data_IF_778306890321
#
_entry.id   IF_778306890321
#
_cell.length_a   1.000
_cell.length_b   1.000
_cell.length_c   1.000
_cell.angle_alpha   90.00
_cell.angle_beta   90.00
_cell.angle_gamma   90.00
#
_symmetry.space_group_name_H-M   'P 1'
#
loop_
_entity.id
_entity.type
_entity.pdbx_description
1 polymer ?
#
# COMPACT_ATOMS: atom_id res chain seq x y z
N UNK A 1 17.55 25.62 1.57
CA UNK A 1 17.73 23.90 1.55
C UNK A 1 17.89 23.45 2.72
N UNK A 2 17.47 21.81 3.60
CA UNK A 2 17.99 21.46 4.03
C UNK A 2 18.28 20.41 4.15
N UNK A 3 19.37 19.98 4.31
CA UNK A 3 19.92 18.14 4.73
C UNK A 3 19.76 17.16 5.69
N UNK A 4 19.55 16.13 5.16
CA UNK A 4 19.38 15.30 6.53
C UNK A 4 20.60 14.29 6.43
N UNK A 5 21.27 13.69 7.96
CA UNK A 5 21.79 12.29 7.75
C UNK A 5 21.06 11.26 7.48
N UNK A 6 21.58 9.98 7.30
CA UNK A 6 20.01 9.10 7.16
C UNK A 6 19.60 8.35 8.21
N UNK A 7 20.05 9.00 9.32
CA UNK A 7 19.91 8.75 10.79
C UNK A 7 18.86 9.73 11.43
N UNK A 8 18.20 10.38 10.66
CA UNK A 8 17.63 12.04 10.90
C UNK A 8 18.33 12.57 12.06
N UNK A 9 19.21 12.44 12.31
CA UNK A 9 20.11 13.15 13.64
C UNK A 9 20.33 14.26 13.00
N UNK A 10 20.92 14.65 12.41
CA UNK A 10 21.85 15.75 11.83
C UNK A 10 21.38 16.21 10.95
N UNK A 11 20.95 17.93 10.60
CA UNK A 11 20.84 18.53 9.36
C UNK A 11 21.99 19.61 9.26
N UNK A 12 21.73 20.21 7.80
CA UNK A 12 22.35 20.85 7.42
C UNK A 12 21.87 21.96 6.46
N UNK A 13 21.79 22.88 6.78
CA UNK A 13 20.81 24.65 6.14
C UNK A 13 21.45 25.07 5.39
N UNK A 14 21.68 25.01 4.18
CA UNK A 14 22.37 25.53 2.70
C UNK A 14 21.47 27.26 2.77
N UNK A 15 22.35 28.22 2.83
CA UNK A 15 21.72 29.20 2.12
C UNK A 15 22.18 29.64 1.03
N UNK A 16 21.38 29.47 -0.35
CA UNK A 16 22.25 29.85 -1.66
C UNK A 16 21.95 32.01 -1.54
N UNK A 17 22.78 32.40 -2.72
CA UNK A 17 22.76 33.73 -2.86
C UNK A 17 21.46 34.53 -3.51
N UNK A 18 20.69 33.53 -4.32
CA UNK A 18 19.40 33.81 -5.31
C UNK A 18 18.90 32.41 -5.52
N UNK A 19 17.67 32.58 -6.03
CA UNK A 19 16.63 31.81 -6.30
C UNK A 19 17.47 30.71 -7.05
N UNK A 20 17.91 31.11 -8.47
CA UNK A 20 18.67 30.10 -9.36
C UNK A 20 19.57 29.45 -8.99
N UNK A 21 20.20 29.89 -8.29
CA UNK A 21 21.37 29.29 -7.35
C UNK A 21 21.28 28.09 -6.36
N UNK A 22 20.18 28.13 -5.85
CA UNK A 22 19.30 27.76 -5.24
C UNK A 22 18.94 26.35 -6.09
N UNK A 23 18.10 26.74 -6.74
CA UNK A 23 17.60 25.59 -7.63
C UNK A 23 18.89 24.38 -8.28
N UNK A 24 19.78 25.52 -8.77
CA UNK A 24 20.96 24.72 -9.40
C UNK A 24 21.50 23.57 -7.82
N UNK A 25 21.97 24.10 -6.81
CA UNK A 25 22.27 23.35 -6.15
C UNK A 25 21.03 22.28 -5.57
N UNK A 26 19.94 22.55 -5.39
CA UNK A 26 19.25 21.44 -5.32
C UNK A 26 18.84 20.46 -6.08
N UNK A 27 19.09 21.23 -7.87
CA UNK A 27 18.75 20.23 -9.01
C UNK A 27 20.53 18.86 -9.05
N UNK A 28 21.77 19.63 -8.26
CA UNK A 28 22.85 19.12 -7.90
C UNK A 28 23.25 18.00 -6.92
N UNK A 29 22.47 17.95 -6.22
CA UNK A 29 22.22 17.44 -4.99
C UNK A 29 21.59 16.38 -4.95
N UNK A 30 20.22 16.25 -5.23
CA UNK A 30 19.06 15.47 -5.84
C UNK A 30 19.75 14.62 -6.77
N UNK A 31 20.19 15.14 -7.86
CA UNK A 31 20.80 13.86 -8.83
C UNK A 31 22.04 13.36 -8.28
N UNK A 32 22.74 13.75 -7.33
CA UNK A 32 23.90 13.04 -6.55
C UNK A 32 23.16 11.89 -5.50
N UNK A 33 22.12 12.36 -4.55
CA UNK A 33 21.17 11.68 -3.52
C UNK A 33 20.47 10.25 -4.20
N UNK A 34 19.69 10.93 -5.77
CA UNK A 34 19.67 9.46 -6.67
C UNK A 34 20.37 8.51 -7.23
N UNK A 35 21.71 8.72 -7.06
CA UNK A 35 22.77 7.85 -7.71
C UNK A 35 22.99 7.41 -6.73
N UNK A 36 23.37 7.98 -5.01
CA UNK A 36 23.73 7.34 -4.12
C UNK A 36 22.46 6.45 -3.20
N UNK A 37 21.34 6.70 -3.44
CA UNK A 37 20.15 5.41 -2.85
C UNK A 37 20.14 4.41 -4.20
N UNK A 38 20.62 4.62 -5.41
CA UNK A 38 20.37 3.34 -6.18
C UNK A 38 21.59 2.12 -5.80
N UNK A 39 22.65 2.90 -5.60
CA UNK A 39 23.55 2.29 -4.84
C UNK A 39 23.48 1.55 -3.60
N UNK A 40 22.59 2.24 -2.62
CA UNK A 40 22.29 1.78 -1.09
C UNK A 40 21.83 0.57 -1.43
N UNK A 41 20.66 0.69 -2.26
CA UNK A 41 19.57 0.00 -2.38
C UNK A 41 20.36 -1.60 -3.29
N UNK A 42 21.28 -1.23 -4.40
CA UNK A 42 21.65 -2.50 -4.65
C UNK A 42 22.24 -3.36 -3.26
N UNK A 43 23.05 -2.62 -2.50
CA UNK A 43 23.52 -2.92 -1.16
C UNK A 43 22.48 -3.69 -0.29
N UNK A 44 21.31 -3.21 0.35
CA UNK A 44 20.13 -3.57 0.90
C UNK A 44 19.69 -4.73 0.37
N UNK A 45 19.79 -5.08 -0.90
CA UNK A 45 19.27 -6.17 -1.61
C UNK A 45 20.06 -7.28 -1.18
N UNK A 46 21.03 -7.22 -0.73
CA UNK A 46 21.95 -8.54 -0.31
C UNK A 46 21.50 -8.96 1.05
N UNK A 47 20.70 -7.88 1.79
CA UNK A 47 19.58 -8.36 2.93
C UNK A 47 18.69 -8.93 2.80
N UNK A 48 17.71 -8.20 2.00
CA UNK A 48 16.16 -8.35 1.53
C UNK A 48 16.02 -8.42 -0.46
N UNK A 49 16.68 -9.67 -0.52
CA UNK A 49 16.15 -9.66 -1.72
C UNK A 49 15.32 -9.80 -2.71
N UNK A 50 14.24 -9.61 -2.40
CA UNK A 50 12.83 -8.79 -2.89
C UNK A 50 12.70 -7.71 -2.67
N UNK A 51 13.73 -6.90 -2.18
CA UNK A 51 13.53 -5.51 -2.09
C UNK A 51 13.80 -4.55 -3.75
N UNK A 52 12.90 -3.74 -3.94
CA UNK A 52 12.82 -3.44 -5.52
C UNK A 52 12.71 -1.82 -5.12
N UNK A 53 12.86 -1.03 -3.60
CA UNK A 53 12.74 0.15 -4.03
C UNK A 53 12.75 0.95 -2.87
N UNK A 54 13.10 2.06 -2.50
CA UNK A 54 14.00 2.55 -0.72
C UNK A 54 13.84 4.12 -1.32
N UNK A 55 13.75 4.82 -0.20
CA UNK A 55 13.95 6.29 -0.34
C UNK A 55 13.04 7.32 1.13
N UNK A 56 13.24 8.21 0.85
CA UNK A 56 12.61 9.10 1.71
C UNK A 56 11.56 9.82 1.51
N UNK A 57 10.50 10.21 2.29
CA UNK A 57 8.93 11.10 2.30
C UNK A 57 9.36 11.95 3.31
N UNK A 58 7.82 12.81 3.15
CA UNK A 58 7.41 13.67 3.99
C UNK A 58 6.22 12.68 4.22
N UNK A 59 5.61 12.90 5.22
CA UNK A 59 4.46 12.16 5.74
C UNK A 59 3.70 13.01 6.95
N UNK A 60 2.48 13.08 6.44
CA UNK A 60 2.10 14.08 7.83
C UNK A 60 1.62 13.15 8.74
N UNK A 61 1.53 13.33 9.99
CA UNK A 61 1.13 13.19 10.99
C UNK A 61 -0.35 12.81 11.54
N UNK A 62 -0.42 11.20 11.69
CA UNK A 62 -1.74 10.63 11.92
C UNK A 62 -2.73 11.71 12.69
N UNK A 63 -4.05 11.91 12.57
CA UNK A 63 -4.87 12.31 14.16
C UNK A 63 -5.20 11.63 15.18
N UNK A 64 -4.88 10.25 14.94
CA UNK A 64 -4.97 9.57 16.47
C UNK A 64 -3.51 9.42 16.96
N UNK A 65 -2.59 10.31 16.83
CA UNK A 65 -1.20 10.72 17.10
C UNK A 65 -1.30 11.26 18.24
N UNK A 66 -2.17 12.24 18.02
CA UNK A 66 -2.75 14.07 18.97
C UNK A 66 -3.30 13.59 20.23
N UNK A 67 -3.32 12.27 20.61
CA UNK A 67 -4.28 12.44 21.99
C UNK A 67 -3.38 12.78 22.96
N UNK A 68 -1.62 12.05 23.05
CA UNK A 68 -0.84 12.20 23.98
C UNK A 68 -0.07 13.41 23.95
N UNK A 69 0.01 14.57 23.36
CA UNK A 69 0.61 16.08 23.35
C UNK A 69 0.05 17.15 23.57
N UNK A 70 0.10 17.65 24.38
CA UNK A 70 -0.65 19.15 24.84
C UNK A 70 0.67 19.79 24.11
N UNK A 71 1.05 19.60 22.79
CA UNK A 71 1.71 20.65 22.30
C UNK A 71 1.15 21.73 21.18
N UNK A 72 0.91 22.68 20.73
CA UNK A 72 0.40 23.37 20.41
C UNK A 72 0.01 23.17 18.83
N UNK A 73 -1.11 23.57 18.29
CA UNK A 73 -1.62 23.47 17.42
C UNK A 73 -0.88 23.59 15.99
N UNK A 74 0.42 23.88 15.98
CA UNK A 74 1.15 23.68 14.94
C UNK A 74 2.00 23.49 14.44
N UNK A 75 2.39 22.84 15.60
CA UNK A 75 2.96 20.97 15.05
C UNK A 75 2.28 19.89 14.33
N UNK A 76 0.83 19.58 14.97
CA UNK A 76 0.07 19.16 14.34
C UNK A 76 -0.35 18.71 12.44
N UNK A 77 0.83 20.25 12.02
CA UNK A 77 0.23 20.32 10.55
C UNK A 77 2.20 19.96 10.18
N UNK A 78 2.78 19.41 10.72
CA UNK A 78 4.53 19.60 10.12
C UNK A 78 4.35 18.02 9.95
N UNK A 79 4.72 18.09 8.49
CA UNK A 79 5.13 16.93 7.82
C UNK A 79 6.74 16.04 7.94
N UNK A 80 6.80 15.24 8.32
CA UNK A 80 7.65 14.24 9.16
C UNK A 80 8.06 13.37 8.22
N UNK A 81 9.71 13.39 8.17
CA UNK A 81 10.23 12.74 7.34
C UNK A 81 10.50 10.97 7.80
N UNK A 82 10.14 10.61 6.67
CA UNK A 82 9.99 8.79 6.65
C UNK A 82 10.56 8.03 5.93
N UNK A 83 11.42 7.13 6.43
CA UNK A 83 12.10 6.14 5.12
C UNK A 83 11.16 5.00 4.92
N UNK A 84 10.99 4.71 3.51
CA UNK A 84 9.96 3.47 2.92
C UNK A 84 10.78 2.82 1.64
N UNK A 85 10.29 1.36 1.92
CA UNK A 85 10.81 0.71 1.20
C UNK A 85 10.33 -0.17 0.41
N UNK A 86 9.75 -0.89 -0.66
CA UNK A 86 9.00 -1.69 -1.26
C UNK A 86 9.49 -2.93 -1.85
N UNK A 87 9.25 -4.23 -1.53
CA UNK A 87 9.60 -5.13 -1.84
C UNK A 87 8.91 -5.82 -2.48
N UNK A 88 8.83 -7.26 -3.25
CA UNK A 88 8.31 -7.99 -3.96
C UNK A 88 6.38 -8.34 -3.27
N UNK A 89 6.52 -7.98 -2.37
CA UNK A 89 5.11 -8.29 -1.14
C UNK A 89 4.85 -7.10 0.19
N UNK A 90 5.45 -6.30 -0.19
CA UNK A 90 5.50 -5.41 1.36
C UNK A 90 5.47 -3.83 1.11
N UNK A 91 4.91 -3.38 1.45
CA UNK A 91 5.44 -1.69 1.48
C UNK A 91 5.58 -1.41 3.19
N UNK A 92 7.18 -1.43 3.42
CA UNK A 92 7.33 -1.02 4.82
C UNK A 92 7.92 0.29 5.43
N UNK A 93 7.66 0.91 6.23
CA UNK A 93 8.25 2.82 6.52
C UNK A 93 9.47 2.05 7.64
N UNK A 94 10.11 3.15 8.21
CA UNK A 94 11.28 3.33 8.98
C UNK A 94 11.32 4.85 10.02
N UNK A 95 11.51 4.58 10.98
CA UNK A 95 11.65 6.31 11.31
C UNK A 95 13.46 6.60 11.15
N UNK A 96 14.36 5.52 10.22
CA UNK A 96 15.43 5.81 9.58
C UNK A 96 16.23 5.03 8.96
N UNK A 97 16.53 5.32 7.97
CA UNK A 97 17.36 4.37 7.28
C UNK A 97 17.94 3.31 7.84
N UNK A 98 17.83 1.85 7.37
CA UNK A 98 18.37 1.03 8.10
C UNK A 98 19.65 0.40 8.16
N UNK A 99 20.54 0.21 8.59
CA UNK A 99 22.08 0.05 8.35
C UNK A 99 22.52 -1.56 8.73
N UNK A 100 21.57 -2.22 9.27
CA UNK A 100 22.07 -3.73 9.29
C UNK A 100 20.96 -4.87 8.77
N UNK A 101 21.28 -5.81 8.82
CA UNK A 101 20.30 -6.74 8.07
C UNK A 101 19.04 -7.08 8.97
N UNK A 102 19.08 -6.98 10.39
CA UNK A 102 18.32 -7.30 11.36
C UNK A 102 17.53 -5.92 11.24
N UNK A 103 18.14 -4.68 11.38
CA UNK A 103 17.16 -3.13 11.02
C UNK A 103 16.23 -3.24 9.82
N UNK A 104 16.55 -3.91 8.95
CA UNK A 104 15.87 -4.26 7.35
C UNK A 104 14.78 -5.08 7.95
N UNK A 105 14.83 -6.02 8.71
CA UNK A 105 13.50 -7.06 9.35
C UNK A 105 12.28 -6.31 10.28
N UNK A 106 13.21 -4.88 10.44
CA UNK A 106 12.26 -4.66 11.88
C UNK A 106 11.79 -3.08 11.19
N UNK A 107 10.71 -3.36 10.01
CA UNK A 107 10.29 -2.14 9.89
C UNK A 107 8.92 -1.43 11.34
N UNK A 108 9.33 -0.47 11.25
CA UNK A 108 8.02 0.44 12.29
C UNK A 108 6.75 -0.28 11.99
N UNK A 109 6.66 -0.32 10.74
CA UNK A 109 5.31 -0.49 10.04
C UNK A 109 5.57 -1.21 8.67
N UNK A 110 4.48 -2.45 8.60
CA UNK A 110 4.59 -3.04 7.48
C UNK A 110 3.31 -3.22 6.85
N UNK A 111 2.81 -2.88 4.97
CA UNK A 111 1.45 -3.39 4.68
C UNK A 111 1.44 -3.80 3.37
N UNK A 112 0.61 -5.38 3.24
CA UNK A 112 0.97 -6.17 2.25
C UNK A 112 0.36 -5.13 0.81
N UNK A 113 1.25 -5.17 -0.19
CA UNK A 113 1.19 -4.57 -1.44
C UNK A 113 0.15 -5.14 -1.94
N UNK A 114 -0.56 -6.22 -1.95
CA UNK A 114 -1.92 -6.84 -2.70
C UNK A 114 -2.91 -6.18 -1.83
N UNK A 115 -2.89 -5.70 -0.55
CA UNK A 115 -3.72 -5.01 -0.01
C UNK A 115 -3.58 -3.35 0.29
N UNK A 116 -2.61 -2.87 -0.75
CA UNK A 116 -2.65 -1.73 -0.49
C UNK A 116 -2.62 -0.94 -2.00
N UNK A 117 -3.07 0.41 -1.66
CA UNK A 117 -4.00 1.23 -2.93
C UNK A 117 -3.04 2.38 -2.93
N UNK A 118 -2.62 2.83 -4.19
CA UNK A 118 -2.36 4.38 -4.42
C UNK A 118 -4.38 4.87 -4.68
N UNK A 119 -3.80 6.46 -3.70
CA UNK A 119 -5.05 6.98 -4.26
C UNK A 119 -4.72 8.48 -4.79
N UNK A 120 -5.40 9.09 -5.64
CA UNK A 120 -4.93 10.32 -6.30
C UNK A 120 -4.70 11.75 -4.95
N UNK A 121 -4.46 12.85 -5.21
CA UNK A 121 -3.68 13.34 -4.91
C UNK A 121 -5.09 14.90 -4.54
N UNK A 122 -4.90 15.30 -3.75
CA UNK A 122 -6.14 16.26 -3.31
C UNK A 122 -5.10 17.72 -3.90
N UNK A 123 -5.66 17.91 -5.52
CA UNK A 123 -5.94 19.31 -5.60
C UNK A 123 -4.85 20.75 -5.69
N UNK A 124 -3.66 20.33 -5.14
CA UNK A 124 -2.52 21.23 -4.59
C UNK A 124 -1.67 21.16 -6.09
N UNK A 125 -1.80 21.53 -7.39
CA UNK A 125 -0.90 21.37 -8.33
C UNK A 125 0.57 21.75 -7.69
N UNK A 126 1.09 22.64 -7.22
CA UNK A 126 2.55 22.76 -6.89
C UNK A 126 3.25 22.22 -6.03
N UNK A 127 2.60 20.81 -5.35
CA UNK A 127 3.09 19.91 -4.47
C UNK A 127 2.91 18.55 -4.67
N UNK A 128 4.50 18.07 -4.86
CA UNK A 128 4.37 16.26 -5.30
C UNK A 128 3.67 15.37 -3.66
N UNK A 129 2.49 15.77 -4.06
CA UNK A 129 1.90 15.18 -2.85
C UNK A 129 0.91 13.85 -3.27
N UNK A 130 0.72 12.70 -2.27
CA UNK A 130 -0.17 11.67 -2.87
C UNK A 130 -0.47 10.96 -1.33
N UNK A 131 -1.33 10.28 -1.46
CA UNK A 131 -1.79 9.30 -0.24
C UNK A 131 -1.96 7.75 -1.09
N UNK A 132 -1.55 6.82 0.35
CA UNK A 132 -1.37 5.56 -0.35
C UNK A 132 -2.56 4.88 1.05
N UNK A 133 -4.03 4.13 0.72
CA UNK A 133 -4.50 3.30 1.70
C UNK A 133 -4.02 2.36 1.29
N UNK A 134 -3.77 1.58 2.99
CA UNK A 134 -3.53 0.31 3.49
C UNK A 134 -4.67 -0.65 4.47
N UNK A 135 -5.31 -1.67 3.45
CA UNK A 135 -6.06 -2.22 4.13
C UNK A 135 -5.60 -3.43 5.32
N UNK A 136 -5.88 -2.95 6.49
CA UNK A 136 -5.71 -4.02 7.82
C UNK A 136 -6.51 -4.72 8.28
N UNK A 137 -6.20 -6.01 9.00
CA UNK A 137 -7.26 -6.43 10.13
C UNK A 137 -8.36 -5.35 10.91
N UNK A 138 -7.76 -4.03 11.17
CA UNK A 138 -8.36 -3.40 11.98
C UNK A 138 -8.90 -2.15 11.44
N UNK A 139 -8.81 -1.67 10.09
CA UNK A 139 -9.57 -0.96 9.00
C UNK A 139 -8.71 -1.07 8.04
N UNK A 140 -8.81 0.80 7.68
CA UNK A 140 -7.96 1.09 6.46
C UNK A 140 -7.22 2.83 6.71
N UNK A 141 -5.81 2.16 6.91
CA UNK A 141 -4.91 2.88 7.16
C UNK A 141 -4.49 3.67 6.14
N UNK A 142 -4.51 5.46 6.03
CA UNK A 142 -3.92 6.07 5.37
C UNK A 142 -3.18 6.88 5.15
N UNK A 143 -2.14 6.82 4.75
CA UNK A 143 -0.75 7.73 4.80
C UNK A 143 -1.23 8.74 3.89
N UNK A 144 -0.88 10.40 3.84
CA UNK A 144 -0.50 11.48 3.43
C UNK A 144 1.10 11.25 3.19
N UNK A 145 1.59 11.32 1.97
CA UNK A 145 2.80 11.63 1.50
C UNK A 145 3.20 12.39 0.70
N UNK A 146 4.61 13.33 0.80
CA UNK A 146 4.67 14.16 0.27
C UNK A 146 6.26 13.97 -0.12
N UNK A 147 6.87 13.85 -1.92
CA UNK A 147 7.76 13.10 -2.55
C UNK A 147 8.74 14.74 -2.92
N UNK A 148 9.80 14.49 -2.67
CA UNK A 148 10.73 16.05 -3.02
C UNK A 148 10.28 16.67 -4.14
N UNK A 149 10.37 15.79 -5.70
CA UNK A 149 10.08 16.10 -6.97
C UNK A 149 8.52 15.60 -7.32
N UNK A 150 8.27 15.71 -8.10
CA UNK A 150 6.50 15.56 -9.42
C UNK A 150 7.67 14.12 -10.22
N UNK A 151 9.06 14.01 -10.16
CA UNK A 151 9.76 12.76 -11.01
C UNK A 151 9.89 11.61 -9.61
N UNK A 152 10.38 11.84 -8.53
CA UNK A 152 10.19 11.03 -7.79
C UNK A 152 8.39 10.49 -7.28
N UNK A 153 7.48 11.45 -6.69
CA UNK A 153 5.98 10.77 -7.03
C UNK A 153 5.58 10.23 -8.07
N UNK A 154 5.70 10.08 -9.46
CA UNK A 154 6.09 9.52 -10.23
C UNK A 154 6.64 8.09 -10.29
N UNK A 155 8.00 7.73 -10.13
CA UNK A 155 8.65 6.54 -9.88
C UNK A 155 7.73 5.89 -8.38
N UNK A 156 7.61 6.82 -7.72
CA UNK A 156 6.93 6.01 -6.78
C UNK A 156 5.64 5.40 -6.46
N UNK A 157 4.58 6.16 -7.26
CA UNK A 157 3.37 6.21 -7.85
C UNK A 157 3.32 4.64 -8.74
N UNK A 158 4.51 4.62 -9.68
CA UNK A 158 4.84 3.44 -10.52
C UNK A 158 5.05 2.55 -9.86
N UNK A 159 6.01 2.45 -8.75
CA UNK A 159 6.38 1.22 -8.08
C UNK A 159 5.43 0.67 -6.95
N UNK A 160 4.55 1.47 -6.46
CA UNK A 160 3.37 0.83 -6.02
C UNK A 160 2.36 0.26 -6.52
N UNK A 161 1.99 1.13 -7.77
CA UNK A 161 0.74 0.18 -8.47
C UNK A 161 1.34 -0.95 -8.75
N UNK A 162 2.62 -1.12 -10.01
CA UNK A 162 3.21 -2.02 -10.61
C UNK A 162 3.64 -3.27 -9.57
N UNK A 163 4.40 -3.29 -8.53
CA UNK A 163 4.23 -3.54 -7.23
C UNK A 163 3.20 -4.49 -6.77
N UNK A 164 2.18 -3.80 -6.28
CA UNK A 164 0.57 -4.22 -6.11
C UNK A 164 0.30 -5.27 -7.41
N UNK A 165 0.10 -4.86 -8.45
CA UNK A 165 -0.43 -5.43 -9.55
C UNK A 165 0.65 -6.91 -9.62
N UNK A 166 2.15 -6.85 -9.34
CA UNK A 166 2.50 -8.07 -9.69
C UNK A 166 2.56 -9.01 -8.59
N UNK A 167 2.37 -8.81 -7.10
CA UNK A 167 1.95 -9.04 -6.02
C UNK A 167 0.82 -9.89 -6.40
N UNK A 168 -0.20 -9.25 -6.63
CA UNK A 168 -1.54 -10.18 -7.30
C UNK A 168 -1.35 -11.18 -8.28
N UNK A 169 -0.45 -10.91 -9.18
CA UNK A 169 0.12 -12.31 -10.37
C UNK A 169 0.27 -13.50 -8.96
N UNK A 170 1.36 -13.21 -8.22
CA UNK A 170 2.42 -13.36 -7.64
C UNK A 170 1.70 -14.54 -6.36
N UNK A 171 0.55 -14.17 -5.66
CA UNK A 171 0.26 -14.52 -4.86
C UNK A 171 -1.10 -15.44 -5.43
N UNK A 172 -1.62 -15.63 -6.74
CA UNK A 172 -2.50 -15.63 -6.84
C UNK A 172 -3.71 -15.93 -7.08
N UNK A 173 -4.01 -16.24 -5.67
CA UNK A 173 -5.09 -16.59 -4.81
C UNK A 173 -4.93 -16.48 -3.17
N UNK A 174 -6.52 -15.73 -3.14
CA UNK A 174 -6.38 -15.46 -1.36
C UNK A 174 -7.51 -16.16 -0.84
N UNK A 175 -7.07 -16.84 0.24
CA UNK A 175 -8.05 -17.71 1.14
C UNK A 175 -8.65 -17.40 2.36
N UNK A 176 -9.82 -17.08 2.75
CA UNK A 176 -10.05 -17.02 4.02
C UNK A 176 -11.29 -18.31 4.52
N UNK A 177 -11.52 -18.21 5.69
CA UNK A 177 -12.16 -18.77 6.58
C UNK A 177 -13.56 -17.67 6.79
N UNK A 178 -14.58 -18.41 6.85
CA UNK A 178 -15.74 -17.74 6.54
C UNK A 178 -17.26 -18.89 6.81
N UNK A 179 -17.89 -17.91 7.54
CA UNK A 179 -19.48 -18.17 7.85
C UNK A 179 -20.85 -18.00 6.39
N UNK A 180 -21.09 -19.30 6.15
CA UNK A 180 -22.41 -18.57 5.13
C UNK A 180 -23.29 -19.46 5.45
N UNK A 181 -24.87 -18.72 5.11
CA UNK A 181 -25.75 -19.29 5.84
C UNK A 181 -25.35 -20.54 7.17
N UNK A 182 -24.83 -20.22 7.76
CA UNK A 182 -24.75 -20.38 9.68
C UNK A 182 -23.46 -22.07 9.30
N UNK A 183 -23.53 -22.42 8.13
CA UNK A 183 -22.27 -23.43 7.78
C UNK A 183 -20.81 -22.77 8.01
N UNK A 184 -19.59 -23.40 8.03
CA UNK A 184 -17.88 -22.83 8.44
C UNK A 184 -17.85 -22.68 6.91
N UNK A 185 -17.19 -22.07 6.15
CA UNK A 185 -16.80 -22.41 4.58
C UNK A 185 -15.67 -21.75 4.68
N UNK A 186 -14.74 -21.80 3.32
CA UNK A 186 -13.88 -21.12 2.72
C UNK A 186 -14.23 -20.74 1.80
N UNK A 187 -13.45 -19.28 1.84
CA UNK A 187 -13.54 -18.28 0.39
C UNK A 187 -12.07 -18.86 -0.12
N UNK A 188 -12.12 -18.95 -1.71
CA UNK A 188 -11.33 -18.84 -2.15
C UNK A 188 -11.65 -17.18 -3.44
N UNK A 189 -10.55 -16.65 -3.36
CA UNK A 189 -10.43 -15.72 -4.50
C UNK A 189 -9.25 -15.97 -5.13
N UNK A 190 -9.55 -16.40 -6.50
CA UNK A 190 -8.43 -17.16 -7.43
C UNK A 190 -8.16 -15.86 -8.73
N UNK A 191 -7.26 -15.07 -8.59
CA UNK A 191 -6.98 -14.00 -9.59
C UNK A 191 -7.19 -14.35 -11.12
N UNK A 192 -7.29 -15.62 -11.48
CA UNK A 192 -7.89 -15.69 -13.20
C UNK A 192 -9.83 -16.13 -12.66
N UNK A 193 -9.98 -17.32 -11.95
CA UNK A 193 -10.85 -18.09 -12.05
C UNK A 193 -12.40 -16.99 -11.24
N UNK A 194 -12.16 -16.43 -10.11
CA UNK A 194 -12.99 -15.50 -9.67
C UNK A 194 -13.19 -16.22 -7.98
N UNK A 195 -13.73 -16.37 -7.57
CA UNK A 195 -14.65 -16.49 -6.27
C UNK A 195 -15.28 -17.85 -6.88
N UNK A 196 -14.78 -18.85 -5.53
CA UNK A 196 -15.26 -20.23 -5.33
C UNK A 196 -15.27 -20.59 -3.32
N UNK A 197 -16.43 -20.94 -3.42
CA UNK A 197 -16.84 -21.28 -2.19
C UNK A 197 -16.82 -22.58 -1.71
N UNK A 198 -16.15 -23.11 -0.71
CA UNK A 198 -15.56 -24.62 0.09
C UNK A 198 -16.26 -24.86 0.96
N UNK A 199 -16.83 -26.04 1.66
CA UNK A 199 -17.53 -26.55 2.50
C UNK A 199 -15.81 -27.07 3.39
N UNK A 200 -16.23 -26.48 4.68
CA UNK A 200 -14.91 -26.75 5.28
C UNK A 200 -14.58 -28.19 5.82
N UNK A 201 -13.23 -28.87 5.69
CA UNK A 201 -13.56 -30.05 5.91
C UNK A 201 -12.55 -31.00 5.07
N UNK A 202 -12.25 -32.06 5.56
CA UNK A 202 -11.38 -33.34 4.76
C UNK A 202 -12.22 -33.84 3.30
N UNK A 203 -11.78 -33.38 2.15
CA UNK A 203 -13.04 -33.85 0.91
C UNK A 203 -13.82 -32.19 0.07
N UNK A 204 -13.67 -30.55 0.91
CA UNK A 204 -13.70 -29.39 0.42
C UNK A 204 -14.51 -29.39 -0.54
N UNK A 205 -16.26 -29.66 -0.76
CA UNK A 205 -16.96 -29.64 -1.73
C UNK A 205 -16.82 -28.43 -2.01
N UNK A 206 -17.28 -28.18 -3.79
CA UNK A 206 -17.56 -26.59 -4.13
C UNK A 206 -19.39 -26.24 -3.69
N UNK A 207 -19.23 -25.03 -3.02
CA UNK A 207 -20.81 -25.05 -2.83
C UNK A 207 -21.28 -24.18 -4.31
N UNK A 208 -20.16 -23.09 -3.88
CA UNK A 208 -20.89 -22.59 -5.51
C UNK A 208 -19.18 -22.05 -6.27
N UNK A 209 -19.28 -21.83 -7.31
CA UNK A 209 -18.45 -20.64 -8.38
C UNK A 209 -19.05 -19.66 -9.33
N UNK A 210 -18.27 -17.99 -8.58
CA UNK A 210 -18.80 -17.50 -9.34
C UNK A 210 -17.20 -16.62 -10.22
N UNK A 211 -17.80 -16.31 -11.47
CA UNK A 211 -15.97 -15.17 -12.11
C UNK A 211 -16.30 -13.84 -12.19
N UNK A 212 -15.47 -12.95 -12.15
CA UNK A 212 -15.05 -11.29 -11.54
C UNK A 212 -15.97 -11.09 -12.61
N UNK A 213 -16.28 -11.53 -13.80
CA UNK A 213 -17.36 -10.42 -14.78
C UNK A 213 -18.96 -10.92 -14.49
N UNK A 214 -19.22 -11.57 -13.32
CA UNK A 214 -20.76 -11.84 -12.66
C UNK A 214 -20.41 -10.93 -11.14
N UNK A 215 -19.87 -10.62 -10.92
CA UNK A 215 -19.84 -9.33 -9.43
C UNK A 215 -20.22 -8.00 -9.86
N UNK A 216 -21.16 -7.86 -9.61
CA UNK A 216 -21.93 -6.45 -9.64
C UNK A 216 -21.52 -5.33 -8.73
N UNK A 217 -21.54 -6.24 -7.66
CA UNK A 217 -21.21 -4.78 -6.14
C UNK A 217 -20.62 -5.64 -5.43
N UNK A 218 -19.63 -4.95 -4.23
CA UNK A 218 -18.94 -6.12 -2.99
C UNK A 218 -19.10 -4.38 -2.31
N UNK A 219 -19.25 -4.84 -1.18
CA UNK A 219 -19.10 -4.15 0.30
C UNK A 219 -18.77 -5.09 1.50
N UNK A 220 -18.77 -4.02 2.69
CA UNK A 220 -18.80 -5.09 3.99
C UNK A 220 -19.05 -3.78 4.76
N UNK A 221 -19.18 -3.86 6.00
CA UNK A 221 -19.71 -3.53 6.86
C UNK A 221 -18.36 -2.78 8.48
N UNK A 222 -16.82 -2.99 7.45
CA UNK A 222 -16.04 -3.04 8.48
C UNK A 222 -15.67 -3.57 9.64
N UNK A 223 -16.45 -4.39 9.95
CA UNK A 223 -16.39 -5.24 11.27
C UNK A 223 -16.07 -6.82 10.89
N UNK A 224 -17.36 -7.94 10.05
CA UNK A 224 -16.79 -8.92 9.97
C UNK A 224 -17.52 -9.85 9.20
N UNK A 225 -18.73 -8.75 8.22
CA UNK A 225 -19.25 -9.06 7.35
C UNK A 225 -18.75 -8.44 5.80
N UNK A 226 -18.86 -9.66 4.72
CA UNK A 226 -18.64 -9.38 3.56
C UNK A 226 -20.09 -9.31 2.78
N UNK A 227 -20.49 -8.75 2.04
CA UNK A 227 -21.28 -8.45 1.14
C UNK A 227 -21.21 -8.74 -0.24
N UNK A 228 -21.27 -9.85 -1.72
CA UNK A 228 -21.43 -9.85 -2.62
C UNK A 228 -22.46 -10.15 -3.49
N UNK A 229 -22.66 -9.41 -4.39
CA UNK A 229 -23.58 -9.73 -5.80
C UNK A 229 -23.35 -9.67 -6.67
N UNK A 230 -23.43 -10.91 -7.53
CA UNK A 230 -23.45 -11.48 -8.34
C UNK A 230 -24.31 -11.65 -9.80
N UNK A 231 -25.39 -10.90 -9.12
CA UNK A 231 -26.48 -11.06 -10.34
C UNK A 231 -27.24 -12.04 -10.32
N UNK A 232 -28.46 -12.11 -10.39
CA UNK A 232 -29.36 -12.93 -11.04
C UNK A 232 -30.23 -12.75 -9.89
N UNK A 233 -31.87 -14.42 -9.95
CA UNK A 233 -32.73 -14.24 -9.52
C UNK A 233 -32.77 -15.77 -8.70
N UNK A 234 -31.46 -16.10 -7.98
CA UNK A 234 -30.92 -17.34 -7.24
C UNK A 234 -30.91 -17.05 -5.84
N UNK A 235 -30.55 -18.02 -4.95
CA UNK A 235 -30.35 -17.84 -3.51
C UNK A 235 -28.62 -17.47 -3.39
N UNK A 236 -27.84 -17.37 -4.83
CA UNK A 236 -26.51 -17.46 -4.76
C UNK A 236 -26.07 -16.12 -5.28
N UNK A 237 -27.50 -15.37 -5.52
CA UNK A 237 -26.79 -13.70 -6.40
C UNK A 237 -26.41 -13.22 -5.25
N UNK A 238 -27.23 -13.11 -3.93
CA UNK A 238 -26.73 -12.21 -3.08
C UNK A 238 -26.04 -12.95 -1.81
N UNK A 239 -24.76 -12.64 -1.48
CA UNK A 239 -23.96 -13.56 -0.93
C UNK A 239 -23.63 -12.71 0.13
N UNK A 240 -23.98 -13.15 1.69
CA UNK A 240 -23.51 -12.47 2.74
C UNK A 240 -22.53 -13.79 3.61
N UNK A 241 -21.32 -13.33 3.98
CA UNK A 241 -20.39 -13.97 4.43
C UNK A 241 -19.60 -13.15 5.87
N UNK A 242 -19.94 -14.25 6.75
CA UNK A 242 -18.81 -13.57 7.70
C UNK A 242 -18.02 -14.20 7.79
N UNK A 243 -16.85 -13.22 7.80
CA UNK A 243 -15.06 -13.62 7.39
C UNK A 243 -14.42 -13.64 8.93
N UNK A 244 -15.18 -13.55 10.11
CA UNK A 244 -15.15 -13.51 11.54
C UNK A 244 -13.86 -12.08 11.57
N UNK A 245 -13.41 -11.67 11.05
CA UNK A 245 -12.59 -10.37 10.46
C UNK A 245 -12.84 -9.13 10.03
N UNK A 246 -12.07 -8.16 10.21
CA UNK A 246 -12.39 -6.69 9.10
C UNK A 246 -12.37 -6.89 7.85
N UNK A 247 -13.20 -7.17 6.87
CA UNK A 247 -13.55 -7.39 5.28
C UNK A 247 -12.62 -6.74 4.45
N UNK A 248 -12.09 -5.57 5.35
CA UNK A 248 -11.12 -4.07 4.28
C UNK A 248 -10.11 -5.11 2.98
N UNK A 249 -8.99 -5.73 3.59
CA UNK A 249 -8.42 -6.49 3.13
C UNK A 249 -9.02 -7.17 2.59
N UNK A 250 -10.05 -8.50 2.30
CA UNK A 250 -10.23 -8.90 1.08
C UNK A 250 -10.65 -7.65 -0.39
N UNK A 251 -11.37 -7.09 0.03
CA UNK A 251 -12.02 -6.00 -0.30
C UNK A 251 -10.66 -5.07 -1.46
N UNK A 252 -9.92 -4.68 -0.62
CA UNK A 252 -8.70 -4.06 -1.49
C UNK A 252 -7.99 -5.43 -1.89
N UNK A 253 -7.86 -6.87 -1.99
CA UNK A 253 -7.36 -7.51 -2.64
C UNK A 253 -8.17 -7.83 -3.87
N UNK A 254 -9.53 -8.32 -3.54
CA UNK A 254 -9.98 -7.83 -5.12
C UNK A 254 -10.41 -6.51 -5.91
N UNK A 255 -9.90 -5.65 -5.55
CA UNK A 255 -9.59 -4.31 -6.44
C UNK A 255 -8.62 -4.20 -6.98
N UNK A 256 -7.47 -4.59 -6.16
CA UNK A 256 -6.61 -5.20 -6.80
C UNK A 256 -6.42 -6.31 -8.31
N UNK A 257 -7.04 -7.77 -7.81
CA UNK A 257 -6.58 -8.56 -8.73
C UNK A 257 -7.40 -7.76 -10.15
N UNK A 258 -9.05 -7.28 -10.03
CA UNK A 258 -9.58 -6.40 -11.29
C UNK A 258 -8.74 -5.78 -11.46
N UNK A 259 -7.68 -4.56 -11.28
CA UNK A 259 -7.18 -3.72 -11.73
C UNK A 259 -6.16 -4.01 -12.68
N UNK A 260 -5.13 -5.25 -11.93
CA UNK A 260 -4.35 -5.68 -12.64
C UNK A 260 -4.99 -6.60 -13.89
N UNK A 261 -6.05 -7.18 -13.52
CA UNK A 261 -6.42 -8.46 -15.11
C UNK A 261 -6.57 -6.98 -16.09
N UNK A 262 -7.16 -5.89 -15.73
CA UNK A 262 -7.30 -4.80 -17.01
C UNK A 262 -6.50 -4.38 -17.46
N UNK A 263 -5.23 -4.25 -16.51
CA UNK A 263 -4.29 -3.74 -17.11
C UNK A 263 -3.54 -4.56 -17.80
N UNK A 264 -3.70 -5.81 -17.68
CA UNK A 264 -2.94 -6.94 -18.72
C UNK A 264 -3.54 -6.91 -19.66
N UNK A 265 -4.91 -6.52 -19.85
CA UNK A 265 -5.98 -6.54 -21.07
C UNK A 265 -5.77 -5.59 -21.43
N UNK A 266 -4.92 -4.60 -20.89
CA UNK A 266 -5.17 -3.26 -21.69
C UNK A 266 -6.54 -2.07 -21.76
N UNK A 267 -7.65 -2.55 -21.52
CA UNK A 267 -8.56 -1.74 -20.98
C UNK A 267 -8.61 -0.90 -20.56
N UNK A 268 -7.68 -0.19 -20.08
CA UNK A 268 -7.18 1.25 -19.52
C UNK A 268 -7.59 2.00 -20.70
N UNK A 269 -8.67 2.91 -20.66
CA UNK A 269 -9.24 4.15 -21.16
C UNK A 269 -8.10 5.64 -20.55
#
# INVERSE_FOLDING_TARGET
MELHSPDAVHSCILRAADQSEAIGWFNTLHSALALLTASALHEASRFIPDLRHIGWFLRKPRPESQVSSSESSEDAERWQAVFAAVTDSELRFYESAPWSGESWKTPAEGYALIATRLVGSARRQDNPEFSIRCATVEGVVTHQLRAETHRDLAVWAKTLVNGSHASAVTQREFVCRCTWKGRPTQLVIHYENGFTLLESGTGSRTLWRHSFDQLRHSSDDGKRMLFLDFGGSGEESEVELDVEVCPKPIVFILHNFLSAKLHRLGLYA
#
